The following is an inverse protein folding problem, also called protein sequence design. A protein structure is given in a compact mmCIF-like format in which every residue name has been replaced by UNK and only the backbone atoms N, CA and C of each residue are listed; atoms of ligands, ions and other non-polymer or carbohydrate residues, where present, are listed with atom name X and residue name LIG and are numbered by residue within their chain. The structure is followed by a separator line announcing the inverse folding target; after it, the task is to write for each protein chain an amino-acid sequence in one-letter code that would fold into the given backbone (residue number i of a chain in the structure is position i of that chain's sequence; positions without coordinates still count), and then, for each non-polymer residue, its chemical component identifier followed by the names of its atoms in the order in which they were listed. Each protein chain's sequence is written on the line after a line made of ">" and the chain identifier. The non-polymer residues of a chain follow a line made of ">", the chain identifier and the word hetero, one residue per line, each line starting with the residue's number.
data_IF_760104084986
#
_entry.id   IF_760104084986
#
_cell.length_a   1.000
_cell.length_b   1.000
_cell.length_c   1.000
_cell.angle_alpha   90.00
_cell.angle_beta   90.00
_cell.angle_gamma   90.00
#
_symmetry.space_group_name_H-M   'P 1'
#
loop_
_entity.id
_entity.type
_entity.pdbx_description
1 polymer ?
#
# COMPACT_ATOMS: atom_id res chain seq x y z
N UNK A 1 18.73 -5.31 16.12
CA UNK A 1 18.10 -4.86 17.12
C UNK A 1 17.17 -5.74 18.56
N UNK A 2 18.06 -5.99 19.83
CA UNK A 2 17.85 -7.20 20.34
C UNK A 2 16.28 -7.29 21.55
N UNK A 3 15.44 -7.82 20.84
CA UNK A 3 13.99 -7.29 21.44
C UNK A 3 13.75 -7.49 22.85
N UNK A 4 13.17 -7.53 23.48
CA UNK A 4 12.67 -7.87 25.13
C UNK A 4 12.64 -8.55 25.15
N UNK A 5 12.08 -9.93 26.03
CA UNK A 5 11.14 -11.27 25.65
C UNK A 5 10.08 -10.73 25.70
N UNK A 6 9.55 -9.94 26.68
CA UNK A 6 8.31 -9.32 27.26
C UNK A 6 7.24 -9.01 25.78
N UNK A 7 7.86 -8.34 24.93
CA UNK A 7 7.36 -7.62 23.60
C UNK A 7 7.42 -9.17 22.20
N UNK A 8 8.33 -9.90 22.66
CA UNK A 8 7.89 -11.12 21.93
C UNK A 8 7.06 -11.92 22.27
N UNK A 9 6.52 -12.03 23.63
CA UNK A 9 5.62 -12.81 24.03
C UNK A 9 4.45 -12.28 23.89
N UNK A 10 4.03 -10.69 23.43
CA UNK A 10 2.96 -10.16 23.35
C UNK A 10 2.38 -9.89 22.02
N UNK A 11 3.33 -9.51 21.11
CA UNK A 11 2.80 -9.69 19.54
C UNK A 11 3.24 -11.41 19.59
N UNK A 12 3.40 -12.42 19.94
CA UNK A 12 2.65 -13.75 19.63
C UNK A 12 1.63 -14.08 20.24
N UNK A 13 1.12 -13.53 21.28
CA UNK A 13 -0.30 -13.58 21.71
C UNK A 13 -1.16 -12.66 20.64
N UNK A 14 -0.67 -11.87 20.12
CA UNK A 14 -1.71 -10.94 19.55
C UNK A 14 -1.95 -11.90 17.91
N UNK A 15 -0.73 -12.35 17.43
CA UNK A 15 -0.77 -13.15 16.02
C UNK A 15 -1.81 -14.36 16.02
N UNK A 16 -1.94 -15.15 17.56
CA UNK A 16 -2.50 -16.07 17.50
C UNK A 16 -3.97 -15.61 17.82
N UNK A 17 -4.56 -14.55 18.30
CA UNK A 17 -5.81 -14.05 18.47
C UNK A 17 -6.22 -13.96 17.08
N UNK A 18 -5.49 -13.09 16.06
CA UNK A 18 -5.78 -12.71 15.24
C UNK A 18 -6.48 -14.39 13.96
N UNK A 19 -5.90 -15.41 14.33
CA UNK A 19 -5.67 -16.82 14.04
C UNK A 19 -7.28 -17.68 14.06
N UNK A 20 -7.04 -17.15 15.22
CA UNK A 20 -8.07 -17.45 16.22
C UNK A 20 -9.73 -16.95 15.80
N UNK A 21 -9.64 -15.87 15.48
CA UNK A 21 -11.22 -15.01 14.86
C UNK A 21 -11.37 -15.45 13.83
N UNK A 22 -10.57 -16.50 13.20
CA UNK A 22 -11.27 -16.74 11.88
C UNK A 22 -10.82 -15.89 10.61
N UNK A 23 -9.62 -15.19 10.65
CA UNK A 23 -9.29 -14.87 9.36
C UNK A 23 -8.65 -15.58 8.62
N UNK A 24 -8.83 -15.14 7.08
CA UNK A 24 -8.33 -15.99 6.15
C UNK A 24 -6.88 -15.50 5.68
N UNK A 25 -6.11 -14.38 6.46
CA UNK A 25 -4.98 -14.31 5.91
C UNK A 25 -3.74 -14.80 7.41
N UNK A 26 -2.80 -14.78 6.83
CA UNK A 26 -1.74 -15.43 7.88
C UNK A 26 -1.08 -14.35 8.38
N UNK A 27 -1.57 -14.23 9.65
CA UNK A 27 -0.62 -13.13 10.19
C UNK A 27 0.59 -14.00 11.08
N UNK A 28 1.83 -13.01 10.52
CA UNK A 28 3.24 -13.01 11.24
C UNK A 28 3.66 -12.05 11.57
N UNK A 29 4.85 -11.95 12.30
CA UNK A 29 5.57 -10.82 12.56
C UNK A 29 6.43 -10.29 11.16
N UNK A 30 6.84 -8.93 11.24
CA UNK A 30 7.53 -8.05 9.59
C UNK A 30 8.88 -8.74 10.18
N UNK A 31 9.39 -8.88 9.31
CA UNK A 31 11.19 -8.64 9.09
C UNK A 31 11.65 -7.37 10.08
N UNK A 32 12.41 -7.38 11.00
CA UNK A 32 13.07 -6.21 11.53
C UNK A 32 13.98 -5.43 11.02
N UNK A 33 14.54 -5.84 9.79
CA UNK A 33 15.31 -4.91 8.96
C UNK A 33 14.25 -3.86 7.99
N UNK A 34 12.73 -4.70 8.05
CA UNK A 34 12.03 -3.31 7.60
C UNK A 34 11.53 -2.30 8.21
N UNK A 35 11.57 -2.53 9.79
CA UNK A 35 11.07 -1.55 10.97
C UNK A 35 12.43 -1.40 11.56
N UNK A 36 12.31 0.12 11.99
CA UNK A 36 13.79 0.59 12.57
C UNK A 36 12.82 0.21 14.17
N UNK A 37 13.24 1.19 15.01
CA UNK A 37 12.60 1.27 16.01
C UNK A 37 11.06 0.44 16.39
N UNK A 38 10.68 -0.83 17.26
CA UNK A 38 9.43 -1.25 17.55
C UNK A 38 8.23 -0.28 18.13
N UNK A 39 8.76 0.62 18.08
CA UNK A 39 8.07 1.94 19.14
C UNK A 39 6.64 2.30 18.52
N UNK A 40 5.56 2.74 18.98
CA UNK A 40 4.73 2.84 18.26
C UNK A 40 4.58 4.56 17.80
N UNK A 41 5.41 5.16 18.34
CA UNK A 41 5.66 6.56 17.72
C UNK A 41 5.68 6.18 16.41
N UNK A 42 7.26 4.81 15.79
CA UNK A 42 7.79 4.40 14.46
C UNK A 42 6.51 4.00 13.53
N UNK A 43 5.68 3.37 14.45
CA UNK A 43 4.15 3.00 13.70
C UNK A 43 3.48 3.59 13.23
N UNK A 44 3.09 5.00 13.73
CA UNK A 44 2.44 6.20 13.40
C UNK A 44 2.86 7.07 12.42
N UNK A 45 4.30 6.84 12.17
CA UNK A 45 4.49 7.35 10.57
C UNK A 45 4.13 6.43 9.94
N UNK A 46 3.26 5.53 9.39
CA UNK A 46 3.56 5.00 8.40
C UNK A 46 1.78 4.92 8.24
N UNK A 47 0.83 5.95 9.13
CA UNK A 47 -0.30 6.03 9.45
C UNK A 47 -0.49 7.40 8.22
N UNK A 48 0.27 7.76 7.63
CA UNK A 48 -0.11 9.43 6.74
C UNK A 48 -1.03 10.07 6.03
N UNK A 49 -1.94 8.94 5.31
CA UNK A 49 -3.19 9.31 4.80
C UNK A 49 -4.36 9.89 6.06
N UNK A 50 -4.64 10.84 6.49
CA UNK A 50 -5.66 11.47 7.49
C UNK A 50 -6.75 11.89 6.29
N UNK A 51 -8.11 11.35 6.75
CA UNK A 51 -9.44 11.17 6.05
C UNK A 51 -9.65 13.14 6.30
N UNK A 52 -9.26 13.69 5.10
CA UNK A 52 -10.37 14.94 4.92
C UNK A 52 -11.26 14.66 4.63
N UNK A 53 -12.51 15.55 5.38
CA UNK A 53 -13.90 15.43 4.61
C UNK A 53 -13.86 15.20 3.25
N UNK A 54 -14.86 14.59 2.56
CA UNK A 54 -15.03 14.17 1.65
C UNK A 54 -15.06 16.11 0.30
N UNK A 55 -13.63 16.37 0.09
CA UNK A 55 -14.26 17.20 -1.17
C UNK A 55 -15.01 15.90 -2.06
N UNK A 56 -16.32 16.23 -2.52
CA UNK A 56 -17.34 15.77 -3.10
C UNK A 56 -16.28 15.52 -4.42
N UNK A 57 -16.21 14.32 -4.40
CA UNK A 57 -15.12 13.34 -5.58
C UNK A 57 -16.29 13.53 -6.93
N UNK A 58 -15.52 14.36 -7.59
CA UNK A 58 -16.36 15.02 -8.92
C UNK A 58 -17.28 13.65 -9.24
N UNK A 59 -18.91 13.93 -10.23
CA UNK A 59 -19.48 12.92 -10.13
C UNK A 59 -18.86 12.53 -11.58
N UNK A 60 -18.00 11.70 -11.75
CA UNK A 60 -17.70 10.49 -12.66
C UNK A 60 -19.35 9.57 -12.48
N UNK A 61 -20.36 9.96 -13.65
CA UNK A 61 -21.25 9.51 -13.99
C UNK A 61 -20.96 7.95 -13.75
N UNK A 62 -21.92 7.16 -12.87
CA UNK A 62 -22.11 5.80 -12.86
C UNK A 62 -22.45 5.31 -14.16
N UNK A 63 -21.82 5.54 -15.43
CA UNK A 63 -21.97 4.81 -16.60
C UNK A 63 -22.02 3.22 -16.15
N UNK A 64 -23.03 3.00 -16.20
CA UNK A 64 -22.93 1.38 -15.84
C UNK A 64 -22.55 0.68 -17.22
N UNK A 65 -21.64 0.33 -17.11
CA UNK A 65 -20.65 -0.14 -18.54
C UNK A 65 -20.90 -1.78 -18.02
N UNK A 66 -22.07 -2.05 -18.67
CA UNK A 66 -22.44 -3.53 -18.70
C UNK A 66 -21.52 -3.99 -19.70
N UNK A 67 -20.56 -4.97 -19.02
CA UNK A 67 -19.52 -5.81 -19.80
C UNK A 67 -19.19 -7.17 -18.91
N UNK A 68 -18.80 -8.35 -19.56
CA UNK A 68 -18.04 -8.92 -19.37
C UNK A 68 -17.11 -9.22 -18.60
N UNK A 69 -17.19 -8.33 -17.41
CA UNK A 69 -15.76 -8.55 -16.34
C UNK A 69 -15.30 -10.13 -16.20
N UNK A 70 -13.81 -9.80 -16.68
CA UNK A 70 -13.06 -10.95 -15.79
C UNK A 70 -13.27 -11.85 -14.47
N UNK A 71 -12.85 -13.04 -14.06
CA UNK A 71 -13.41 -13.36 -13.08
C UNK A 71 -12.13 -12.74 -12.01
N UNK A 72 -10.92 -12.68 -12.67
CA UNK A 72 -9.88 -12.35 -11.67
C UNK A 72 -8.86 -10.99 -12.82
N UNK A 73 -8.36 -10.62 -12.28
CA UNK A 73 -7.68 -9.31 -13.01
C UNK A 73 -6.78 -8.43 -12.06
N UNK A 74 -5.70 -8.70 -13.13
CA UNK A 74 -4.72 -8.21 -12.22
C UNK A 74 -3.63 -7.05 -13.27
N UNK A 75 -3.86 -5.78 -12.60
CA UNK A 75 -3.13 -4.95 -13.68
C UNK A 75 -1.32 -4.97 -13.95
N UNK A 76 -0.53 -5.99 -13.02
CA UNK A 76 0.57 -5.94 -13.62
C UNK A 76 0.81 -7.30 -14.70
N UNK A 77 -0.55 -8.44 -14.84
CA UNK A 77 -0.33 -9.06 -15.98
C UNK A 77 -1.48 -8.27 -17.29
N UNK A 78 -1.87 -7.67 -17.23
CA UNK A 78 -2.58 -6.03 -18.51
C UNK A 78 -1.41 -5.33 -18.82
N UNK A 79 -0.97 -5.07 -17.87
CA UNK A 79 -0.43 -3.73 -18.36
C UNK A 79 1.16 -4.14 -18.44
N UNK A 80 2.17 -5.29 -18.72
CA UNK A 80 3.15 -6.36 -18.74
C UNK A 80 4.45 -5.34 -19.06
N UNK A 81 4.10 -4.61 -20.20
CA UNK A 81 5.18 -3.09 -20.59
C UNK A 81 5.31 -2.37 -19.64
N UNK A 82 4.30 -2.00 -18.58
CA UNK A 82 4.50 -0.82 -17.68
C UNK A 82 4.90 -1.52 -16.32
N UNK A 83 6.61 -2.09 -15.82
CA UNK A 83 6.55 -2.29 -14.74
C UNK A 83 6.51 -1.00 -13.48
N UNK A 84 6.47 -0.36 -13.77
CA UNK A 84 6.03 0.60 -12.79
C UNK A 84 4.69 0.18 -11.75
N UNK A 85 3.53 -0.58 -12.50
CA UNK A 85 2.24 -1.57 -11.84
C UNK A 85 2.90 -2.03 -11.29
N UNK A 86 3.70 -3.03 -11.02
CA UNK A 86 4.37 -3.83 -10.37
C UNK A 86 5.69 -3.19 -9.25
N UNK A 87 5.84 -2.22 -9.30
CA UNK A 87 6.86 -1.54 -8.08
C UNK A 87 6.10 -1.16 -6.97
N UNK A 88 6.58 -1.51 -5.95
CA UNK A 88 6.07 -1.60 -4.41
C UNK A 88 7.06 -0.81 -3.72
N UNK A 89 6.29 0.67 -3.75
CA UNK A 89 7.60 1.98 -3.11
C UNK A 89 7.65 1.98 -1.65
N UNK A 90 8.52 2.30 -0.61
CA UNK A 90 9.43 2.60 0.04
C UNK A 90 9.28 3.74 0.65
N UNK A 91 8.61 4.03 1.65
CA UNK A 91 7.77 5.79 2.34
C UNK A 91 9.08 5.61 3.02
N UNK A 92 9.46 5.13 3.76
CA UNK A 92 10.70 5.09 4.61
C UNK A 92 9.99 5.78 5.86
N UNK A 93 10.77 6.41 7.36
CA UNK A 93 10.11 7.14 8.10
C UNK A 93 9.56 7.84 8.34
N UNK A 94 8.30 8.35 6.61
CA UNK A 94 7.84 9.54 6.87
C UNK A 94 6.62 9.33 6.85
N UNK A 95 5.45 10.25 7.19
CA UNK A 95 4.45 9.81 6.98
C UNK A 95 3.67 10.61 5.66
N UNK A 96 4.34 9.98 4.42
CA UNK A 96 4.32 10.51 3.06
C UNK A 96 3.63 9.42 2.29
N UNK A 97 2.66 8.88 3.12
CA UNK A 97 1.92 7.73 1.69
C UNK A 97 0.26 8.47 0.92
N UNK A 98 0.50 9.75 1.90
CA UNK A 98 -0.43 10.38 1.14
C UNK A 98 -0.14 11.12 -0.06
N UNK A 99 1.48 11.11 -0.24
CA UNK A 99 1.76 11.51 -1.60
C UNK A 99 2.41 10.11 -2.70
N UNK A 100 3.50 9.36 -1.93
CA UNK A 100 4.04 8.52 -2.47
C UNK A 100 2.59 7.70 -3.20
N UNK A 101 1.66 7.25 -2.66
CA UNK A 101 0.56 6.27 -3.50
C UNK A 101 0.13 7.22 -4.66
N UNK A 102 -0.47 8.07 -4.65
CA UNK A 102 -0.60 9.24 -5.90
C UNK A 102 0.48 9.63 -7.18
N UNK A 103 1.68 9.44 -6.87
CA UNK A 103 2.77 10.07 -7.15
C UNK A 103 2.74 8.70 -8.28
N UNK A 104 2.91 7.01 -7.60
CA UNK A 104 3.31 5.88 -7.65
C UNK A 104 1.52 5.81 -9.12
N UNK A 105 0.63 6.24 -8.65
CA UNK A 105 -0.58 5.95 -9.89
C UNK A 105 -0.43 6.98 -10.86
N UNK A 106 0.06 7.84 -10.40
CA UNK A 106 -0.08 8.88 -11.85
C UNK A 106 1.43 7.91 -12.71
N UNK A 107 2.45 8.02 -12.28
CA UNK A 107 3.52 7.04 -13.13
C UNK A 107 2.66 5.57 -13.84
N UNK A 108 2.11 4.89 -12.75
CA UNK A 108 1.19 3.79 -13.41
C UNK A 108 0.58 4.27 -14.83
N UNK A 109 -0.70 5.60 -14.26
CA UNK A 109 -2.06 5.78 -15.36
C UNK A 109 -0.73 6.60 -17.00
N UNK A 110 0.48 7.29 -16.65
CA UNK A 110 1.20 7.75 -17.68
C UNK A 110 1.46 6.56 -18.52
N UNK A 111 2.35 5.65 -17.98
CA UNK A 111 2.56 4.51 -18.58
C UNK A 111 1.46 3.76 -19.31
N UNK A 112 0.32 3.55 -18.63
CA UNK A 112 -0.87 3.02 -19.77
C UNK A 112 -1.53 3.90 -20.77
N UNK A 113 -1.40 4.88 -20.44
CA UNK A 113 -1.91 5.85 -21.87
C UNK A 113 -0.96 6.62 -22.42
N UNK A 114 0.09 6.07 -22.26
CA UNK A 114 1.22 6.65 -23.46
C UNK A 114 1.97 5.51 -23.64
N UNK A 115 1.80 4.54 -23.53
CA UNK A 115 2.86 3.65 -23.97
C UNK A 115 4.15 3.66 -23.30
N UNK A 116 4.59 4.34 -22.51
CA UNK A 116 5.86 5.09 -22.21
C UNK A 116 6.30 4.90 -20.67
N UNK A 117 7.31 4.41 -20.19
CA UNK A 117 7.94 4.24 -19.27
C UNK A 117 9.31 4.63 -18.60
N UNK A 118 8.86 6.21 -19.20
CA UNK A 118 10.49 6.76 -19.29
C UNK A 118 10.21 8.41 -17.95
N UNK A 119 8.44 8.38 -17.61
CA UNK A 119 8.24 8.89 -16.74
C UNK A 119 8.01 8.50 -15.50
N UNK A 120 8.69 9.14 -14.27
CA UNK A 120 8.36 8.92 -12.76
C UNK A 120 7.86 10.28 -12.37
N UNK A 121 6.77 10.20 -11.63
CA UNK A 121 6.65 10.97 -10.58
C UNK A 121 7.14 10.93 -9.63
N UNK A 122 7.41 12.12 -9.32
CA UNK A 122 8.50 12.27 -7.55
C UNK A 122 7.24 12.62 -6.49
N UNK A 123 7.55 11.82 -5.32
CA UNK A 123 6.80 12.01 -4.02
C UNK A 123 7.15 13.57 -3.63
N UNK A 124 8.45 13.88 -3.82
CA UNK A 124 8.85 14.60 -3.03
C UNK A 124 9.56 16.10 -4.16
N UNK A 125 9.34 17.30 -3.48
CA UNK A 125 9.92 18.28 -4.37
C UNK A 125 11.13 18.59 -4.10
#
# INVERSE_FOLDING_TARGET
>A
VKMNPLTVVLSGLLLASAVAAGSNNAARRRNPYSSGSDSSEEYNRYSGSKNRPQQQQGKYANQAVYGNFPATFDARDYWAQCPSVGRVPNQGCCDSSYALIPTAVMTDRTCIATNSSNMVFSAFD
#
